data_IF_909202302895
#
_entry.id   IF_909202302895
#
_cell.length_a   1.000
_cell.length_b   1.000
_cell.length_c   1.000
_cell.angle_alpha   90.00
_cell.angle_beta   90.00
_cell.angle_gamma   90.00
#
_symmetry.space_group_name_H-M   'P 1'
#
loop_
_entity.id
_entity.type
_entity.pdbx_description
1 polymer ?
#
# COMPACT_ATOMS: atom_id res chain seq x y z
N UNK A 1 5.94 -19.65 -21.13
CA UNK A 1 5.73 -20.09 -19.91
C UNK A 1 6.55 -19.49 -19.06
N UNK A 2 6.64 -19.20 -18.02
CA UNK A 2 8.10 -18.82 -17.29
C UNK A 2 8.03 -20.00 -16.04
N UNK A 3 9.35 -20.92 -16.55
CA UNK A 3 9.53 -22.04 -15.41
C UNK A 3 9.55 -21.97 -13.90
N UNK A 4 9.20 -21.84 -12.94
CA UNK A 4 8.96 -21.88 -11.62
C UNK A 4 10.85 -21.76 -11.32
N UNK A 5 11.28 -21.34 -10.25
CA UNK A 5 12.27 -21.09 -10.06
C UNK A 5 12.76 -22.23 -9.13
N UNK A 6 14.14 -22.96 -9.00
CA UNK A 6 14.24 -23.55 -7.51
C UNK A 6 14.28 -22.75 -6.15
N UNK A 7 13.66 -23.61 -5.55
CA UNK A 7 14.28 -23.00 -4.20
C UNK A 7 15.29 -22.91 -3.41
N UNK A 8 16.18 -22.00 -3.10
CA UNK A 8 17.29 -21.74 -2.32
C UNK A 8 17.05 -21.94 -0.96
N UNK A 9 18.30 -21.88 -0.62
CA UNK A 9 18.15 -22.55 0.93
C UNK A 9 18.51 -21.29 1.66
N UNK A 10 17.64 -20.89 2.85
CA UNK A 10 17.61 -19.79 3.42
C UNK A 10 18.14 -19.66 4.64
N UNK A 11 19.16 -18.71 4.89
CA UNK A 11 20.18 -18.29 5.32
C UNK A 11 19.87 -18.46 6.95
N UNK A 12 21.01 -19.29 7.90
CA UNK A 12 20.31 -19.74 8.99
C UNK A 12 20.34 -18.60 10.01
N UNK A 13 20.20 -17.19 9.78
CA UNK A 13 19.76 -16.22 10.87
C UNK A 13 18.68 -15.64 10.03
N UNK A 14 17.68 -16.20 9.15
CA UNK A 14 16.62 -15.45 9.40
C UNK A 14 15.41 -16.98 9.98
N UNK A 15 14.59 -16.35 10.39
CA UNK A 15 13.29 -17.54 10.66
C UNK A 15 11.68 -16.73 10.02
N UNK A 16 10.84 -17.66 9.34
CA UNK A 16 10.11 -17.47 8.95
C UNK A 16 8.70 -18.21 9.57
N UNK A 17 7.52 -17.66 9.79
CA UNK A 17 6.66 -17.89 10.60
C UNK A 17 5.45 -17.52 10.36
N UNK A 18 4.40 -17.93 10.00
CA UNK A 18 3.02 -17.69 9.27
C UNK A 18 3.85 -16.34 7.85
N UNK A 19 3.50 -15.42 8.11
CA UNK A 19 3.27 -14.33 6.99
C UNK A 19 5.16 -13.34 7.48
N UNK A 20 5.41 -13.76 8.87
CA UNK A 20 6.84 -13.01 9.31
C UNK A 20 8.13 -13.40 8.83
N UNK A 21 9.09 -12.43 8.74
CA UNK A 21 10.33 -12.88 8.59
C UNK A 21 11.11 -11.76 9.26
N UNK A 22 11.87 -12.45 10.07
CA UNK A 22 12.86 -12.33 11.51
C UNK A 22 14.65 -12.38 10.71
N UNK A 23 15.07 -11.51 11.12
CA UNK A 23 16.58 -10.98 11.34
C UNK A 23 17.10 -11.38 12.06
N UNK A 24 18.21 -12.21 12.40
CA UNK A 24 18.71 -12.74 13.90
C UNK A 24 20.01 -12.37 13.57
N UNK A 25 20.52 -11.44 14.38
CA UNK A 25 21.89 -10.34 14.34
C UNK A 25 23.12 -11.39 15.49
N UNK A 26 24.43 -11.28 14.98
CA UNK A 26 25.29 -11.72 15.59
C UNK A 26 24.90 -11.66 17.30
N UNK A 27 25.12 -10.72 17.83
CA UNK A 27 24.25 -10.59 19.28
C UNK A 27 23.51 -10.91 19.68
N UNK A 28 22.42 -11.61 18.61
CA UNK A 28 20.86 -12.19 19.26
C UNK A 28 20.12 -11.20 18.95
N UNK A 29 20.52 -9.89 18.48
CA UNK A 29 18.62 -8.83 18.67
C UNK A 29 18.41 -9.41 17.08
N UNK A 30 16.86 -9.03 17.53
CA UNK A 30 16.07 -9.53 16.38
C UNK A 30 15.42 -8.02 15.49
N UNK A 31 15.36 -8.36 14.02
CA UNK A 31 14.53 -7.31 13.46
C UNK A 31 13.62 -8.25 12.65
N UNK A 32 12.08 -7.68 12.53
CA UNK A 32 10.46 -8.33 12.66
C UNK A 32 10.08 -7.70 11.32
N UNK A 33 9.51 -8.07 10.83
CA UNK A 33 8.74 -8.00 9.54
C UNK A 33 7.59 -8.52 9.38
N UNK A 34 6.55 -7.31 9.53
CA UNK A 34 4.57 -7.92 9.67
C UNK A 34 4.37 -8.35 10.65
N UNK A 35 3.08 -8.15 11.35
CA UNK A 35 2.69 -9.16 12.21
C UNK A 35 0.93 -9.16 12.05
N UNK A 36 0.15 -10.39 10.88
CA UNK A 36 -0.76 -10.13 10.99
C UNK A 36 -1.88 -11.17 12.12
N UNK A 37 -1.29 -11.49 13.32
CA UNK A 37 -1.71 -12.32 14.39
C UNK A 37 -1.18 -12.47 15.47
N UNK A 38 -1.85 -12.53 16.47
CA UNK A 38 -1.06 -12.75 18.01
C UNK A 38 -0.47 -13.74 18.05
N UNK A 39 -0.37 -14.92 17.10
CA UNK A 39 0.86 -16.23 17.12
C UNK A 39 2.03 -15.72 16.81
N UNK A 40 1.99 -14.79 16.16
CA UNK A 40 3.11 -14.20 15.48
C UNK A 40 3.96 -13.75 16.72
N UNK A 41 3.26 -13.14 17.66
CA UNK A 41 3.79 -12.42 19.05
C UNK A 41 4.37 -13.82 19.86
N UNK A 42 3.55 -14.47 20.27
CA UNK A 42 3.76 -15.60 20.70
C UNK A 42 4.98 -16.76 20.38
N UNK A 43 5.19 -16.69 19.25
CA UNK A 43 6.48 -17.40 18.30
C UNK A 43 7.46 -16.24 18.83
N UNK A 44 7.85 -14.98 19.11
CA UNK A 44 8.57 -14.04 19.18
C UNK A 44 9.33 -14.61 20.72
N UNK A 45 7.84 -14.74 21.45
CA UNK A 45 8.78 -14.82 22.87
C UNK A 45 8.96 -16.11 23.46
N UNK A 46 8.60 -17.26 22.24
CA UNK A 46 9.08 -18.65 22.24
C UNK A 46 10.56 -18.57 22.02
N UNK A 47 10.85 -17.78 21.17
CA UNK A 47 12.68 -17.69 20.35
C UNK A 47 13.50 -17.11 21.81
N UNK A 48 12.68 -15.80 22.37
CA UNK A 48 12.77 -15.56 23.49
C UNK A 48 13.38 -16.51 24.25
N UNK A 49 12.51 -16.87 24.90
CA UNK A 49 12.62 -18.12 25.96
C UNK A 49 13.17 -19.28 25.59
N UNK A 50 13.83 -19.37 24.58
CA UNK A 50 14.65 -20.74 24.12
C UNK A 50 15.83 -19.94 24.09
N UNK A 51 16.32 -18.69 23.97
CA UNK A 51 17.81 -18.16 24.11
C UNK A 51 18.02 -18.03 22.60
N UNK A 52 17.40 -18.26 21.52
CA UNK A 52 17.51 -18.69 20.31
C UNK A 52 17.66 -16.75 19.54
N UNK A 53 16.52 -15.50 20.47
CA UNK A 53 17.22 -14.63 20.26
C UNK A 53 16.82 -13.74 21.82
N UNK A 54 18.35 -12.56 21.57
CA UNK A 54 17.61 -11.92 23.00
C UNK A 54 16.44 -10.69 23.25
N UNK A 55 16.41 -10.16 21.74
CA UNK A 55 14.98 -9.31 22.32
C UNK A 55 14.81 -8.83 20.68
N UNK A 56 13.63 -8.45 19.93
CA UNK A 56 13.52 -7.49 19.05
C UNK A 56 13.80 -5.97 19.24
N UNK A 57 14.43 -5.10 18.13
CA UNK A 57 15.08 -3.60 18.51
C UNK A 57 14.20 -3.02 17.04
N UNK A 58 13.76 -3.71 16.19
CA UNK A 58 13.64 -3.24 15.68
C UNK A 58 12.29 -3.98 14.34
N UNK A 59 11.51 -3.01 13.90
CA UNK A 59 10.12 -3.63 12.99
C UNK A 59 9.79 -2.69 11.63
N UNK A 60 9.85 -3.45 10.95
CA UNK A 60 9.20 -3.48 8.98
C UNK A 60 7.97 -3.64 9.13
N UNK A 61 7.63 -2.95 8.54
CA UNK A 61 5.82 -2.99 7.83
C UNK A 61 5.48 -3.07 6.21
N UNK A 62 5.53 -4.18 5.57
CA UNK A 62 5.89 -4.14 4.16
C UNK A 62 4.91 -4.00 3.25
N UNK A 63 3.33 -4.15 3.84
CA UNK A 63 2.43 -3.46 3.24
C UNK A 63 0.55 -3.95 4.21
N UNK A 64 -0.22 -2.84 3.42
CA UNK A 64 -1.53 -2.55 4.26
C UNK A 64 -1.98 -4.09 4.62
N UNK A 65 -2.08 -5.09 4.30
CA UNK A 65 -3.24 -6.76 3.64
C UNK A 65 -3.70 -6.69 5.57
N UNK A 66 -4.48 -7.10 5.57
CA UNK A 66 -5.26 -7.54 6.95
C UNK A 66 -4.32 -8.65 7.68
N UNK A 67 -3.69 -9.66 7.14
CA UNK A 67 -2.79 -10.88 7.17
C UNK A 67 -1.48 -10.50 7.51
N UNK A 68 -0.91 -9.18 7.39
CA UNK A 68 0.23 -8.69 7.90
C UNK A 68 0.45 -7.59 8.47
N UNK A 69 -1.11 -7.32 8.99
CA UNK A 69 -0.83 -5.55 9.97
C UNK A 69 -2.00 -5.77 11.27
N UNK A 70 -2.90 -7.10 11.11
CA UNK A 70 -4.17 -6.73 12.11
C UNK A 70 -3.47 -6.54 13.45
N UNK A 71 -2.27 -7.13 13.59
CA UNK A 71 -2.28 -7.76 15.00
C UNK A 71 -0.97 -6.69 15.58
N UNK A 72 -0.50 -5.57 14.72
CA UNK A 72 0.38 -4.61 14.98
C UNK A 72 0.32 -4.14 15.83
N UNK A 73 -0.88 -3.45 16.22
CA UNK A 73 -1.07 -2.27 17.76
C UNK A 73 -0.39 -3.59 19.15
N UNK A 74 -0.82 -4.67 18.70
CA UNK A 74 -0.38 -5.76 20.20
C UNK A 74 1.01 -5.76 20.15
N UNK A 75 1.50 -6.14 18.77
CA UNK A 75 2.92 -5.97 18.72
C UNK A 75 3.85 -4.68 19.26
N UNK A 76 3.45 -3.74 18.61
CA UNK A 76 3.74 -2.35 19.53
C UNK A 76 3.52 -2.39 20.82
N UNK A 77 2.39 -2.48 21.45
CA UNK A 77 2.23 -2.25 22.66
C UNK A 77 3.75 -3.52 23.32
N UNK A 78 3.53 -4.56 23.33
CA UNK A 78 4.69 -5.62 23.60
C UNK A 78 5.64 -5.99 23.38
N UNK A 79 6.31 -4.88 22.81
CA UNK A 79 8.23 -4.49 21.83
C UNK A 79 8.39 -3.32 22.47
N UNK A 80 7.77 -2.36 21.65
CA UNK A 80 7.90 -0.97 22.47
C UNK A 80 9.53 -0.45 21.41
N UNK A 81 9.88 -1.20 20.31
CA UNK A 81 10.45 -1.00 19.20
C UNK A 81 10.32 0.28 18.03
N UNK A 82 11.30 0.68 17.45
CA UNK A 82 11.18 1.39 16.34
C UNK A 82 10.57 1.07 15.27
N UNK A 83 9.18 1.48 14.64
CA UNK A 83 8.58 1.00 13.45
C UNK A 83 9.01 2.10 12.39
N UNK A 84 9.57 0.95 11.22
CA UNK A 84 9.86 1.14 9.61
C UNK A 84 8.82 1.08 8.79
N UNK A 85 8.35 1.99 7.78
CA UNK A 85 7.75 1.64 6.64
C UNK A 85 7.98 2.52 5.92
N UNK A 86 7.81 2.16 4.43
CA UNK A 86 7.54 3.23 3.33
C UNK A 86 6.52 4.44 3.64
N UNK A 87 7.08 5.47 3.30
CA UNK A 87 5.74 6.60 3.08
C UNK A 87 4.58 6.42 2.78
N UNK A 88 4.55 5.90 1.55
CA UNK A 88 3.40 5.46 0.81
C UNK A 88 2.72 4.60 1.57
N UNK A 89 3.17 3.31 2.30
CA UNK A 89 2.40 2.51 3.18
C UNK A 89 1.86 3.09 4.53
N UNK A 90 2.47 3.89 4.68
CA UNK A 90 2.18 4.82 6.05
C UNK A 90 1.41 5.43 6.29
N UNK A 91 1.05 6.18 4.93
CA UNK A 91 -0.20 6.68 4.94
C UNK A 91 -1.10 6.01 4.91
N UNK A 92 -1.56 5.00 4.35
CA UNK A 92 -2.54 3.95 4.83
C UNK A 92 -2.74 3.11 6.10
N UNK A 93 -1.72 2.76 6.45
CA UNK A 93 -1.72 2.11 7.83
C UNK A 93 -1.52 2.80 9.13
N UNK A 94 -1.23 3.91 9.33
CA UNK A 94 -1.79 5.24 10.25
C UNK A 94 -3.68 5.37 10.28
N UNK A 95 -3.87 5.49 8.68
CA UNK A 95 -5.04 5.75 8.69
C UNK A 95 -5.72 5.26 8.07
N UNK A 96 -6.44 3.76 8.41
CA UNK A 96 -7.25 2.77 7.12
C UNK A 96 -8.07 3.48 6.65
N UNK A 97 -9.15 4.08 7.65
CA UNK A 97 -10.54 4.69 7.76
C UNK A 97 -10.77 5.36 6.23
N UNK A 98 -9.13 6.31 6.09
CA UNK A 98 -9.16 7.32 5.32
C UNK A 98 -9.19 6.43 4.05
N UNK A 99 -8.51 5.44 3.78
CA UNK A 99 -9.37 4.44 2.67
C UNK A 99 -10.22 3.58 2.13
N UNK A 100 -10.29 3.41 1.34
CA UNK A 100 -11.44 2.30 0.41
C UNK A 100 -10.47 0.93 -0.30
N UNK A 101 -9.64 0.77 0.00
CA UNK A 101 -8.85 -0.63 -0.62
C UNK A 101 -9.40 -2.10 -0.45
N UNK A 102 -8.89 -2.71 -0.94
CA UNK A 102 -9.29 -4.64 -1.03
C UNK A 102 -8.65 -4.69 -0.02
N UNK A 103 -8.92 -6.00 0.93
CA UNK A 103 -7.86 -6.74 2.39
C UNK A 103 -7.58 -5.58 3.42
N UNK A 104 -8.00 -4.49 3.47
CA UNK A 104 -7.68 -3.40 3.96
C UNK A 104 -7.83 -4.04 5.45
N UNK A 105 -6.86 -4.17 6.97
CA UNK A 105 -7.12 -4.06 7.77
C UNK A 105 -7.67 -2.43 8.98
N UNK A 106 -8.63 -2.76 9.64
CA UNK A 106 -9.14 -1.65 10.59
C UNK A 106 -8.16 -1.10 11.37
N UNK A 107 -6.99 -2.24 11.82
CA UNK A 107 -5.87 -1.73 12.62
C UNK A 107 -5.03 -0.68 12.42
N UNK A 108 -4.60 0.68 13.79
CA UNK A 108 -3.94 1.33 13.05
C UNK A 108 -2.46 1.40 13.91
N UNK A 109 -1.52 1.18 13.01
CA UNK A 109 -0.31 1.50 12.90
C UNK A 109 0.62 2.76 13.65
N UNK A 110 1.62 2.61 14.63
CA UNK A 110 2.55 3.74 14.83
C UNK A 110 3.21 4.30 13.95
N UNK A 111 3.70 5.15 13.15
CA UNK A 111 5.10 4.70 12.32
C UNK A 111 6.16 5.52 12.99
N UNK A 112 7.55 5.07 13.68
CA UNK A 112 8.17 6.01 13.80
C UNK A 112 9.36 6.56 12.92
N UNK A 113 9.46 6.07 11.76
CA UNK A 113 10.32 6.42 10.52
C UNK A 113 9.32 5.91 8.87
N UNK A 114 9.07 6.90 8.62
CA UNK A 114 8.74 6.83 7.06
C UNK A 114 9.84 6.95 6.62
N UNK A 115 10.13 6.17 5.44
CA UNK A 115 11.12 6.02 4.60
C UNK A 115 10.42 6.56 3.46
N UNK A 116 11.98 7.13 2.64
CA UNK A 116 11.75 7.23 1.14
C UNK A 116 12.48 6.46 0.16
N UNK A 117 11.92 6.21 -1.23
CA UNK A 117 12.61 5.35 -2.00
C UNK A 117 14.13 5.25 -1.77
N UNK A 118 14.70 4.28 -1.78
CA UNK A 118 16.41 4.15 -1.83
C UNK A 118 16.79 4.34 -0.60
N UNK A 119 16.09 4.89 0.80
CA UNK A 119 16.66 5.58 1.74
C UNK A 119 17.24 4.39 2.92
N UNK A 120 18.85 4.27 3.21
CA UNK A 120 19.93 3.53 3.56
C UNK A 120 19.67 3.61 5.41
N UNK A 121 19.97 2.91 6.59
CA UNK A 121 20.56 3.12 7.68
C UNK A 121 21.27 1.62 7.87
N UNK A 122 22.21 1.96 8.70
CA UNK A 122 22.67 0.55 9.32
C UNK A 122 21.81 -0.10 10.53
N UNK A 123 21.80 -1.20 10.74
CA UNK A 123 21.19 -2.12 12.12
C UNK A 123 21.93 -3.32 12.11
N UNK A 124 22.59 -3.09 13.53
CA UNK A 124 23.69 -4.35 13.60
C UNK A 124 24.93 -4.51 12.57
N UNK A 125 25.04 -5.60 12.06
CA UNK A 125 26.55 -5.87 10.96
C UNK A 125 25.56 -5.84 9.41
N UNK A 126 24.28 -5.09 9.55
CA UNK A 126 23.32 -5.10 8.29
C UNK A 126 23.33 -3.67 8.34
N UNK A 127 23.55 -3.34 6.67
CA UNK A 127 23.12 -2.25 5.88
C UNK A 127 21.31 -2.35 5.40
N UNK A 128 20.38 -1.77 6.13
CA UNK A 128 19.13 -1.89 5.54
C UNK A 128 18.68 -0.55 4.38
N UNK A 129 17.88 -1.12 3.45
CA UNK A 129 17.74 0.19 2.46
C UNK A 129 16.16 -0.15 2.01
N UNK A 130 15.34 0.76 2.42
CA UNK A 130 13.97 0.56 2.09
C UNK A 130 14.06 1.17 0.60
N UNK A 131 12.74 1.00 -0.27
CA UNK A 131 12.22 1.11 -1.69
C UNK A 131 10.51 1.09 -1.24
N UNK A 132 10.37 2.17 -1.87
CA UNK A 132 9.29 1.89 -3.00
C UNK A 132 8.85 0.81 -3.82
N UNK A 133 7.94 -0.26 -3.40
CA UNK A 133 8.20 -1.52 -3.94
C UNK A 133 6.91 -1.91 -4.28
N UNK A 134 5.67 -0.90 -5.60
CA UNK A 134 4.40 -0.94 -5.75
C UNK A 134 4.12 -2.29 -6.18
N UNK A 135 4.43 -3.71 -6.17
CA UNK A 135 4.25 -4.54 -6.44
C UNK A 135 2.87 -5.26 -5.93
N UNK A 136 2.42 -6.18 -5.06
CA UNK A 136 1.28 -6.97 -4.66
C UNK A 136 0.22 -5.86 -5.01
N UNK A 137 0.42 -4.29 -4.34
CA UNK A 137 -0.24 -2.92 -4.24
C UNK A 137 0.58 -1.99 -4.56
N UNK A 138 -0.42 -0.96 -5.00
CA UNK A 138 0.65 0.47 -4.72
C UNK A 138 1.01 0.89 -3.27
N UNK A 139 0.28 0.57 -2.80
CA UNK A 139 1.34 0.68 -0.62
C UNK A 139 1.51 -0.53 -0.37
N UNK A 140 3.44 -0.69 -1.12
CA UNK A 140 3.62 -1.70 -0.82
C UNK A 140 5.29 -1.27 -0.95
N UNK A 141 5.91 -1.89 0.31
CA UNK A 141 7.17 -1.54 0.46
C UNK A 141 7.99 -2.65 0.43
N UNK A 142 9.33 -2.69 -0.54
CA UNK A 142 10.59 -3.43 -0.16
C UNK A 142 11.88 -3.36 0.65
N UNK A 143 12.48 -4.11 1.42
CA UNK A 143 13.17 -3.84 1.61
C UNK A 143 14.37 -4.61 1.56
N UNK A 144 15.89 -4.08 1.07
CA UNK A 144 16.71 -4.82 1.18
C UNK A 144 17.74 -4.49 2.23
N UNK A 145 18.29 -5.67 2.56
CA UNK A 145 19.47 -6.44 3.81
C UNK A 145 20.54 -7.00 2.95
N UNK A 146 21.73 -6.58 3.33
CA UNK A 146 23.08 -6.36 3.06
C UNK A 146 23.87 -6.40 4.14
N UNK A 147 24.73 -7.73 4.27
CA UNK A 147 25.40 -9.00 5.33
C UNK A 147 25.09 -9.94 5.81
N UNK A 148 26.63 -10.29 6.06
CA UNK A 148 27.12 -12.11 6.03
C UNK A 148 27.38 -12.07 4.61
N UNK A 149 27.68 -11.40 3.49
CA UNK A 149 28.18 -11.49 2.38
C UNK A 149 26.68 -12.29 1.39
N UNK A 150 25.29 -11.70 1.61
CA UNK A 150 24.47 -11.66 1.10
C UNK A 150 23.82 -10.82 0.94
N UNK A 151 22.85 -10.57 -0.22
CA UNK A 151 21.39 -9.61 -0.37
C UNK A 151 20.78 -10.23 -0.98
N UNK A 152 19.89 -9.91 0.58
CA UNK A 152 18.33 -10.12 1.09
C UNK A 152 17.52 -9.15 0.25
N UNK A 153 16.43 -9.47 -0.58
CA UNK A 153 15.49 -8.68 -0.41
C UNK A 153 14.09 -8.88 -0.21
N UNK A 154 13.57 -8.14 0.57
CA UNK A 154 11.86 -8.60 1.07
C UNK A 154 11.31 -7.96 0.04
N UNK A 155 10.31 -9.20 -0.43
CA UNK A 155 9.49 -8.38 -1.82
C UNK A 155 7.90 -8.45 -1.01
N UNK A 156 7.87 -8.62 0.38
CA UNK A 156 6.25 -8.43 0.64
C UNK A 156 5.65 -9.99 -0.32
N UNK A 157 4.22 -9.52 -0.73
CA UNK A 157 3.88 -10.80 -1.51
C UNK A 157 4.32 -10.48 -3.09
N UNK A 158 4.74 -9.27 -3.58
CA UNK A 158 4.69 -9.07 -4.70
C UNK A 158 5.43 -9.87 -5.81
N UNK A 159 5.97 -11.15 -5.15
CA UNK A 159 6.50 -12.45 -6.40
C UNK A 159 6.70 -13.67 -5.69
N UNK A 160 6.42 -14.36 -6.32
CA UNK A 160 6.92 -15.70 -6.08
C UNK A 160 7.90 -16.60 -6.75
N UNK A 161 8.20 -17.92 -6.17
CA UNK A 161 9.10 -18.31 -7.13
C UNK A 161 8.52 -18.55 -8.72
N UNK A 162 7.25 -18.57 -8.89
CA UNK A 162 6.92 -18.21 -9.87
C UNK A 162 6.32 -17.09 -11.08
N UNK A 163 6.61 -16.29 -10.57
CA UNK A 163 6.79 -14.61 -11.42
C UNK A 163 6.13 -13.70 -10.55
N UNK A 164 5.20 -12.95 -10.73
CA UNK A 164 4.99 -11.96 -10.52
C UNK A 164 3.22 -12.44 -9.79
N UNK A 165 3.06 -11.95 -8.37
CA UNK A 165 1.84 -12.45 -7.95
C UNK A 165 0.48 -10.85 -7.94
N UNK A 166 0.02 -10.61 -9.00
CA UNK A 166 -1.15 -9.90 -9.45
C UNK A 166 -2.62 -10.17 -9.39
N UNK A 167 -2.98 -10.72 -8.03
CA UNK A 167 -4.35 -11.35 -8.43
C UNK A 167 -5.29 -10.91 -7.76
N UNK A 168 -4.81 -9.74 -7.08
CA UNK A 168 -6.41 -8.70 -7.22
C UNK A 168 -5.96 -7.53 -7.87
N UNK A 169 -6.92 -7.53 -8.76
CA UNK A 169 -7.28 -6.72 -9.42
C UNK A 169 -6.94 -5.17 -8.48
N UNK A 170 -7.53 -4.84 -7.88
CA UNK A 170 -8.61 -3.55 -6.76
C UNK A 170 -7.07 -2.93 -6.27
N UNK A 171 -5.72 -3.71 -6.10
CA UNK A 171 -5.00 -3.21 -5.39
C UNK A 171 -3.61 -2.08 -6.39
N UNK A 172 -4.62 -1.74 -7.47
CA UNK A 172 -3.59 -0.61 -8.39
C UNK A 172 -2.18 -1.19 -8.84
N UNK A 173 -2.17 -2.05 -9.54
CA UNK A 173 -1.34 -3.00 -10.25
C UNK A 173 -1.11 -1.61 -11.60
N UNK A 174 -0.33 -0.92 -11.49
CA UNK A 174 -0.14 0.06 -12.56
C UNK A 174 0.48 -0.50 -13.76
N UNK A 175 -0.31 -0.37 -15.02
CA UNK A 175 0.53 -0.84 -16.25
C UNK A 175 1.74 0.80 -16.48
N UNK A 176 2.91 0.25 -17.37
CA UNK A 176 3.75 1.41 -17.74
C UNK A 176 5.24 1.18 -17.33
N UNK A 177 5.69 2.07 -18.59
CA UNK A 177 7.26 1.88 -18.09
C UNK A 177 7.64 2.62 -16.43
N UNK A 178 8.08 1.69 -15.83
CA UNK A 178 8.61 2.92 -14.54
C UNK A 178 7.12 2.52 -13.10
N UNK A 179 6.34 1.97 -13.73
CA UNK A 179 5.82 2.13 -12.92
C UNK A 179 5.06 0.79 -12.34
N UNK A 180 4.29 0.07 -11.22
CA UNK A 180 4.08 -1.05 -10.68
C UNK A 180 5.12 -2.48 -10.94
N UNK A 181 4.46 -3.22 -11.35
CA UNK A 181 5.46 -4.47 -11.90
C UNK A 181 6.85 -3.90 -12.72
N UNK A 182 6.35 -3.07 -13.56
CA UNK A 182 7.48 -2.89 -14.84
C UNK A 182 8.77 -2.25 -13.50
N UNK A 183 8.73 -1.28 -12.59
CA UNK A 183 9.12 -0.59 -11.63
C UNK A 183 10.20 -1.66 -11.02
N UNK A 184 9.24 -2.77 -10.04
CA UNK A 184 9.56 -3.56 -9.14
C UNK A 184 10.83 -4.44 -10.22
N UNK A 185 10.27 -5.38 -11.16
CA UNK A 185 10.96 -5.64 -11.50
C UNK A 185 13.02 -5.16 -12.38
N UNK A 186 12.53 -3.71 -12.77
CA UNK A 186 13.77 -3.07 -12.67
C UNK A 186 14.71 -2.96 -11.76
N UNK A 187 14.17 -2.64 -10.46
CA UNK A 187 14.70 -2.61 -9.01
C UNK A 187 15.06 -3.45 -8.82
N UNK A 188 14.48 -5.00 -8.92
CA UNK A 188 15.70 -6.04 -8.58
C UNK A 188 16.54 -6.91 -9.59
N UNK A 189 16.55 -6.01 -11.11
CA UNK A 189 17.88 -6.15 -12.03
C UNK A 189 18.73 -5.43 -11.95
N UNK A 190 18.35 -3.83 -11.29
CA UNK A 190 19.58 -3.24 -10.79
C UNK A 190 20.23 -3.70 -9.49
N UNK A 191 19.41 -4.04 -8.74
CA UNK A 191 20.09 -4.44 -7.21
C UNK A 191 20.94 -6.00 -7.13
N UNK A 192 20.22 -6.79 -8.05
CA UNK A 192 20.79 -8.15 -8.16
C UNK A 192 20.66 -8.55 -6.41
N UNK A 193 19.97 -9.07 -5.64
CA UNK A 193 19.48 -9.81 -4.69
C UNK A 193 19.93 -10.89 -4.84
N UNK A 194 20.83 -11.64 -3.92
CA UNK A 194 21.32 -13.37 -3.97
C UNK A 194 19.71 -13.51 -3.78
N UNK A 195 18.96 -13.42 -2.70
CA UNK A 195 17.76 -14.03 -1.67
C UNK A 195 16.41 -12.72 -2.35
N UNK A 196 15.41 -13.55 -3.15
CA UNK A 196 14.02 -12.60 -2.87
C UNK A 196 12.90 -13.44 -1.98
N UNK A 197 12.15 -12.91 -1.17
CA UNK A 197 11.56 -13.39 -0.15
C UNK A 197 10.27 -13.22 -0.67
N UNK A 198 9.23 -14.05 -0.23
CA UNK A 198 7.51 -13.56 -0.10
C UNK A 198 7.32 -13.71 1.31
N UNK A 199 6.16 -13.27 1.56
CA UNK A 199 5.82 -13.74 3.33
C UNK A 199 4.89 -14.67 3.52
N UNK A 200 4.26 -15.38 2.60
CA UNK A 200 3.60 -16.81 2.81
C UNK A 200 4.27 -17.91 1.64
N UNK A 201 5.48 -17.71 1.16
CA UNK A 201 6.54 -18.87 0.74
C UNK A 201 7.93 -18.70 1.43
N UNK A 202 7.79 -20.21 2.18
CA UNK A 202 9.14 -20.11 2.57
C UNK A 202 10.46 -20.15 2.39
N UNK A 203 10.47 -20.75 1.05
CA UNK A 203 12.02 -21.00 0.44
C UNK A 203 11.79 -19.79 -0.13
N UNK A 204 13.53 -19.03 0.05
CA UNK A 204 14.13 -18.00 -0.90
C UNK A 204 14.07 -18.70 -2.05
N UNK A 205 13.91 -17.47 -3.37
CA UNK A 205 14.12 -17.82 -4.45
C UNK A 205 15.38 -16.83 -5.35
N UNK A 206 15.13 -16.48 -6.27
CA UNK A 206 15.79 -15.14 -7.43
C UNK A 206 15.43 -15.14 -8.53
N UNK A 207 15.23 -14.45 -9.56
CA UNK A 207 15.07 -14.84 -10.93
C UNK A 207 16.26 -14.19 -11.88
N UNK A 208 16.48 -15.29 -12.84
CA UNK A 208 17.27 -14.64 -14.15
C UNK A 208 17.15 -13.59 -14.95
N UNK A 209 18.04 -12.95 -15.45
CA UNK A 209 17.98 -11.48 -16.50
C UNK A 209 17.33 -12.32 -17.59
N UNK A 210 16.87 -13.37 -18.02
CA UNK A 210 15.88 -13.94 -18.98
C UNK A 210 14.34 -13.76 -18.81
N UNK A 211 14.52 -14.20 -17.71
CA UNK A 211 12.94 -14.16 -16.68
C UNK A 211 12.36 -12.48 -15.99
N UNK A 212 13.23 -11.92 -15.90
CA UNK A 212 13.12 -10.38 -15.77
C UNK A 212 12.70 -10.39 -16.99
N UNK A 213 13.23 -9.98 -17.91
CA UNK A 213 13.21 -9.88 -19.12
C UNK A 213 11.47 -10.09 -19.83
N UNK A 214 11.47 -11.68 -19.36
CA UNK A 214 9.94 -11.98 -19.90
C UNK A 214 9.17 -12.07 -19.20
N UNK A 215 8.77 -11.32 -17.99
CA UNK A 215 8.10 -10.84 -17.20
C UNK A 215 7.52 -9.66 -17.63
N UNK A 216 8.94 -8.41 -17.62
CA UNK A 216 8.49 -7.25 -18.40
C UNK A 216 8.15 -7.40 -19.87
N UNK A 217 8.72 -8.14 -20.35
CA UNK A 217 7.52 -8.51 -22.17
C UNK A 217 6.33 -8.43 -21.78
N UNK A 218 6.02 -9.67 -21.19
CA UNK A 218 4.98 -9.58 -20.57
C UNK A 218 3.77 -8.92 -20.36
N UNK A 219 4.07 -7.68 -19.26
CA UNK A 219 3.61 -6.49 -18.87
C UNK A 219 3.73 -5.55 -20.17
N UNK A 220 4.12 -5.25 -20.87
CA UNK A 220 4.22 -4.53 -22.18
C UNK A 220 3.13 -4.95 -22.75
N UNK A 221 3.08 -6.22 -23.50
CA UNK A 221 1.91 -6.74 -24.38
C UNK A 221 0.82 -6.54 -23.17
N UNK A 222 0.38 -6.84 -22.02
CA UNK A 222 -0.78 -6.90 -21.15
C UNK A 222 -1.11 -5.46 -21.87
N UNK A 223 -0.44 -4.29 -21.11
CA UNK A 223 -0.89 -2.91 -21.12
C UNK A 223 -1.09 -2.43 -22.69
N UNK A 224 -0.68 -3.27 -23.85
CA UNK A 224 -1.56 -3.08 -25.23
C UNK A 224 -2.51 -3.50 -25.98
N UNK A 225 -2.76 -4.81 -25.04
CA UNK A 225 -3.84 -5.69 -24.89
C UNK A 225 -5.24 -4.75 -23.75
N UNK A 226 -4.35 -4.55 -22.74
CA UNK A 226 -5.80 -3.46 -21.92
C UNK A 226 -6.09 -2.62 -22.70
N UNK A 227 -4.95 -1.39 -23.10
CA UNK A 227 -5.32 -0.17 -24.47
C UNK A 227 -6.88 -0.61 -25.38
N UNK A 228 -6.64 -2.01 -26.20
CA UNK A 228 -7.79 -1.96 -26.48
C UNK A 228 -8.81 -2.25 -26.05
N UNK A 229 -9.37 -2.58 -24.89
CA UNK A 229 -10.02 -2.55 -24.59
C UNK A 229 -11.13 -1.15 -23.48
N UNK A 230 -10.30 -0.74 -22.91
CA UNK A 230 -10.75 0.50 -22.59
C UNK A 230 -11.18 1.59 -23.35
N UNK A 231 -12.39 2.17 -23.19
CA UNK A 231 -12.46 3.65 -23.93
C UNK A 231 -11.51 4.88 -23.41
N UNK A 232 -10.25 5.11 -23.07
CA UNK A 232 -9.25 5.58 -22.68
C UNK A 232 -7.83 5.81 -23.53
N UNK A 233 -7.36 6.97 -23.12
CA UNK A 233 -6.04 7.09 -24.14
C UNK A 233 -4.87 6.14 -23.05
N UNK A 234 -5.41 5.45 -21.72
CA UNK A 234 -4.33 4.63 -21.44
C UNK A 234 -4.94 3.58 -20.59
N UNK A 235 -4.26 2.31 -20.39
CA UNK A 235 -5.18 1.10 -19.77
C UNK A 235 -5.73 1.39 -18.42
N UNK A 236 -4.96 2.16 -17.70
CA UNK A 236 -4.91 2.30 -16.01
C UNK A 236 -5.89 3.42 -15.72
N UNK A 237 -6.74 3.52 -16.53
CA UNK A 237 -8.28 4.12 -16.69
C UNK A 237 -9.30 3.17 -16.23
N UNK A 238 -9.18 2.08 -16.92
CA UNK A 238 -9.59 0.81 -16.18
C UNK A 238 -9.11 -0.24 -15.69
N UNK A 239 -7.87 -0.07 -15.51
CA UNK A 239 -7.16 -0.98 -14.30
C UNK A 239 -6.95 -0.56 -12.56
N UNK A 240 -6.95 1.11 -12.52
CA UNK A 240 -7.22 1.37 -11.58
C UNK A 240 -8.40 2.12 -11.25
N UNK A 241 -8.87 1.07 -10.53
CA UNK A 241 -10.17 1.34 -10.21
C UNK A 241 -10.34 2.81 -8.72
N UNK A 242 -9.00 3.04 -8.15
CA UNK A 242 -9.33 4.57 -7.72
C UNK A 242 -8.35 5.67 -8.23
N UNK A 243 -8.11 5.61 -9.33
CA UNK A 243 -8.10 6.88 -10.03
C UNK A 243 -8.26 7.73 -9.63
N UNK A 244 -9.90 7.87 -9.21
CA UNK A 244 -10.70 8.74 -8.53
C UNK A 244 -10.84 8.35 -7.23
N UNK A 245 -10.39 9.44 -6.45
CA UNK A 245 -10.85 8.47 -4.88
C UNK A 245 -11.10 10.20 -4.24
N UNK A 246 -12.15 9.87 -3.26
CA UNK A 246 -12.19 10.73 -1.88
C UNK A 246 -10.91 10.48 -0.83
N UNK A 247 -10.16 11.41 -0.30
CA UNK A 247 -9.43 11.31 0.74
C UNK A 247 -10.13 12.51 1.82
N UNK A 248 -10.25 12.20 3.42
CA UNK A 248 -10.60 10.77 4.05
C UNK A 248 -11.93 10.21 3.02
N UNK A 249 -11.44 8.96 3.06
CA UNK A 249 -12.84 7.78 2.68
C UNK A 249 -14.22 7.62 3.43
N UNK A 250 -14.06 7.12 4.49
CA UNK A 250 -15.07 7.73 5.88
C UNK A 250 -13.90 8.33 7.15
N UNK A 251 -14.75 9.31 7.54
CA UNK A 251 -14.46 10.26 8.84
C UNK A 251 -15.72 10.23 9.73
N UNK A 252 -15.32 10.27 10.92
CA UNK A 252 -16.42 10.98 11.94
C UNK A 252 -16.17 12.05 12.66
N UNK A 253 -17.24 12.49 12.08
CA UNK A 253 -18.04 14.29 12.57
C UNK A 253 -18.65 14.09 13.19
N UNK A 254 -18.61 15.37 14.43
CA UNK A 254 -19.59 15.78 15.12
C UNK A 254 -20.53 17.07 14.37
N UNK A 255 -22.25 16.76 14.76
CA UNK A 255 -23.32 17.41 14.38
C UNK A 255 -22.76 18.85 14.79
N UNK A 256 -22.82 19.62 13.67
CA UNK A 256 -22.29 21.30 14.04
C UNK A 256 -21.19 21.30 13.42
N UNK A 257 -20.19 20.60 12.90
CA UNK A 257 -18.64 20.73 12.81
C UNK A 257 -18.20 20.81 11.38
N UNK A 258 -17.44 21.49 11.01
CA UNK A 258 -16.76 21.75 9.65
C UNK A 258 -16.03 20.51 9.48
N UNK A 259 -15.52 20.20 7.86
CA UNK A 259 -14.78 18.96 7.98
C UNK A 259 -14.52 19.09 6.24
N UNK A 260 -13.58 17.91 6.01
CA UNK A 260 -13.08 18.63 4.14
C UNK A 260 -13.44 17.52 3.80
N UNK A 261 -13.64 17.36 2.67
CA UNK A 261 -13.92 16.04 1.26
C UNK A 261 -13.35 16.85 0.19
N UNK A 262 -11.61 15.79 0.16
CA UNK A 262 -10.56 16.07 -0.92
C UNK A 262 -10.98 14.83 -1.93
N UNK A 263 -10.71 15.32 -3.73
CA UNK A 263 -11.10 14.57 -4.07
C UNK A 263 -9.51 14.17 -5.46
N UNK A 264 -8.94 12.80 -4.97
CA UNK A 264 -7.87 12.96 -5.56
C UNK A 264 -7.91 12.23 -6.97
N UNK A 265 -7.18 12.48 -7.53
CA UNK A 265 -7.48 12.24 -9.19
C UNK A 265 -6.09 11.80 -9.51
N UNK A 266 -5.60 10.60 -10.26
CA UNK A 266 -4.87 10.31 -11.24
C UNK A 266 -4.58 10.74 -12.55
N UNK A 267 -3.78 11.63 -13.23
CA UNK A 267 -4.04 11.43 -14.82
C UNK A 267 -3.19 10.41 -15.28
N UNK A 268 -3.62 9.62 -15.62
CA UNK A 268 -2.99 8.37 -16.44
C UNK A 268 -2.43 8.83 -18.09
N UNK A 269 -3.06 9.84 -18.08
CA UNK A 269 -2.60 10.14 -19.90
C UNK A 269 -1.24 10.41 -20.07
N UNK A 270 -0.75 10.73 -20.84
CA UNK A 270 0.49 11.33 -21.68
C UNK A 270 0.29 12.92 -21.76
N UNK A 271 -1.02 13.09 -21.83
CA UNK A 271 -1.06 15.10 -21.87
C UNK A 271 -1.71 14.74 -20.85
N UNK A 272 -1.75 16.57 -20.72
CA UNK A 272 -2.20 17.71 -19.80
C UNK A 272 -3.93 16.82 -19.61
N UNK A 273 -4.38 16.82 -18.46
CA UNK A 273 -6.21 16.46 -18.41
C UNK A 273 -6.51 17.44 -17.47
N UNK A 274 -7.79 16.97 -17.64
CA UNK A 274 -8.49 18.29 -17.14
C UNK A 274 -9.90 17.81 -16.03
N UNK A 275 -10.05 18.26 -14.82
CA UNK A 275 -11.31 17.54 -14.05
C UNK A 275 -11.70 18.45 -13.39
N UNK A 276 -13.11 18.68 -13.76
CA UNK A 276 -13.83 19.57 -13.15
C UNK A 276 -15.41 18.52 -11.90
N UNK A 277 -15.18 18.83 -10.69
CA UNK A 277 -16.10 17.91 -10.40
C UNK A 277 -16.80 18.97 -8.19
N UNK A 278 -18.10 18.30 -7.97
CA UNK A 278 -18.08 18.49 -6.25
C UNK A 278 -18.55 17.18 -5.78
N UNK A 279 -18.60 17.27 -4.41
CA UNK A 279 -19.98 16.78 -3.54
C UNK A 279 -20.95 16.69 -4.30
N UNK A 280 -21.93 16.45 -3.91
CA UNK A 280 -23.17 16.28 -3.91
C UNK A 280 -24.13 16.06 -2.80
N UNK A 281 -24.41 16.65 -2.50
CA UNK A 281 -25.02 17.02 -1.15
C UNK A 281 -26.62 16.64 -0.91
N UNK A 282 -27.03 15.45 0.29
CA UNK A 282 -28.50 15.40 0.42
C UNK A 282 -29.44 16.44 0.60
N UNK A 283 -30.66 16.18 -0.35
CA UNK A 283 -31.82 17.55 -0.30
C UNK A 283 -32.06 18.24 0.57
N UNK A 284 -31.87 17.98 1.63
CA UNK A 284 -31.89 18.46 3.42
C UNK A 284 -30.65 19.10 4.02
N UNK A 285 -29.79 19.16 3.10
CA UNK A 285 -28.39 19.60 3.33
C UNK A 285 -28.32 21.14 2.85
N UNK A 286 -28.50 22.06 3.69
CA UNK A 286 -28.60 23.43 3.02
C UNK A 286 -27.89 24.02 2.34
N UNK A 287 -26.76 23.70 2.62
CA UNK A 287 -25.17 23.98 1.99
C UNK A 287 -25.40 23.88 0.39
N UNK A 288 -25.14 24.97 -0.23
CA UNK A 288 -24.82 25.17 -1.71
C UNK A 288 -22.72 24.81 -2.13
N UNK A 289 -22.67 23.85 -3.01
CA UNK A 289 -21.45 23.64 -3.26
C UNK A 289 -21.46 23.67 -4.78
N UNK A 290 -20.84 24.69 -5.01
CA UNK A 290 -20.21 24.55 -6.46
C UNK A 290 -19.00 23.86 -7.02
N UNK A 291 -19.16 23.85 -8.32
CA UNK A 291 -18.17 22.62 -8.97
C UNK A 291 -16.58 23.50 -8.99
N UNK A 292 -15.50 22.10 -8.60
CA UNK A 292 -14.01 23.27 -8.95
C UNK A 292 -13.47 22.35 -9.99
N UNK A 293 -12.48 22.85 -10.62
CA UNK A 293 -11.65 22.81 -11.50
C UNK A 293 -10.17 22.31 -11.35
N UNK A 294 -9.61 21.04 -11.86
CA UNK A 294 -8.02 21.41 -11.74
C UNK A 294 -7.29 21.07 -12.98
N UNK A 295 -6.33 21.50 -13.53
CA UNK A 295 -5.81 20.44 -14.45
C UNK A 295 -4.54 19.69 -14.14
N UNK A 296 -4.11 19.07 -14.45
CA UNK A 296 -3.44 17.49 -14.14
C UNK A 296 -2.33 17.39 -14.93
N UNK A 297 -1.14 17.52 -14.71
CA UNK A 297 -0.05 17.58 -15.80
C UNK A 297 -0.03 15.97 -15.72
N UNK A 298 0.61 15.92 -17.78
CA UNK A 298 1.11 14.01 -17.98
C UNK A 298 1.57 13.28 -16.38
N UNK A 299 0.88 11.91 -16.09
CA UNK A 299 1.04 11.27 -15.18
C UNK A 299 1.53 11.34 -13.23
N UNK A 300 0.76 12.73 -13.23
CA UNK A 300 0.73 13.06 -12.15
C UNK A 300 -1.03 13.05 -11.48
N UNK A 301 -0.74 13.12 -10.46
CA UNK A 301 -2.27 13.34 -9.20
C UNK A 301 -2.18 14.75 -9.10
N UNK A 302 -3.37 15.38 -8.69
CA UNK A 302 -4.44 16.53 -8.40
C UNK A 302 -5.33 16.06 -7.38
N UNK A 303 -5.84 17.26 -7.32
CA UNK A 303 -6.70 17.12 -6.32
C UNK A 303 -7.71 18.52 -6.01
N UNK A 304 -9.27 18.20 -5.85
CA UNK A 304 -10.25 18.75 -5.80
C UNK A 304 -11.00 19.03 -4.34
N UNK A 305 -10.68 20.12 -3.53
CA UNK A 305 -10.63 20.22 -1.88
C UNK A 305 -12.15 21.03 -1.81
N UNK A 306 -12.83 20.38 -0.54
CA UNK A 306 -14.13 21.29 -0.48
C UNK A 306 -14.22 21.06 1.05
N UNK A 307 -14.90 21.94 1.63
CA UNK A 307 -14.66 22.54 2.96
C UNK A 307 -16.55 22.49 3.00
N UNK A 308 -17.23 21.94 3.86
CA UNK A 308 -18.47 21.36 4.58
C UNK A 308 -18.96 21.24 5.43
N UNK A 309 -19.91 22.17 6.06
CA UNK A 309 -20.18 21.96 7.54
C UNK A 309 -21.57 20.76 8.00
N UNK A 310 -21.41 19.89 8.83
CA UNK A 310 -22.52 18.80 9.09
C UNK A 310 -23.36 19.76 10.02
N UNK A 311 -24.77 19.71 9.53
CA UNK A 311 -25.79 20.12 10.18
C UNK A 311 -26.47 19.81 11.36
N UNK A 312 -26.61 20.33 11.98
CA UNK A 312 -26.95 20.12 13.73
C UNK A 312 -28.06 19.45 13.66
N UNK A 313 -28.73 19.57 12.93
CA UNK A 313 -30.56 18.68 13.18
C UNK A 313 -30.26 17.95 11.68
N UNK A 314 -29.71 16.76 12.09
CA UNK A 314 -29.41 15.62 11.14
C UNK A 314 -30.88 14.64 11.16
N UNK A 315 -31.38 14.54 10.22
CA UNK A 315 -32.68 13.53 10.00
C UNK A 315 -33.01 12.09 9.85
N UNK A 316 -31.25 11.45 10.35
CA UNK A 316 -31.18 10.64 10.62
C UNK A 316 -30.88 9.84 11.37
N UNK A 317 -30.57 8.81 12.21
CA UNK A 317 -29.89 8.76 13.66
C UNK A 317 -28.75 8.87 13.82
N UNK A 318 -28.25 9.07 14.56
CA UNK A 318 -26.41 9.55 14.70
C UNK A 318 -25.91 8.20 14.87
N UNK A 319 -24.99 8.40 13.94
CA UNK A 319 -24.30 6.96 14.04
C UNK A 319 -24.27 6.35 12.67
N UNK A 320 -25.20 6.55 11.60
CA UNK A 320 -26.03 6.00 10.36
C UNK A 320 -24.63 7.19 9.52
N UNK A 321 -23.77 5.77 8.90
CA UNK A 321 -23.41 6.30 7.62
C UNK A 321 -24.07 7.14 6.11
N UNK A 322 -23.54 7.89 6.45
CA UNK A 322 -24.22 9.45 5.12
C UNK A 322 -23.05 8.95 4.03
N UNK A 323 -23.58 8.55 3.20
CA UNK A 323 -22.87 8.17 1.51
C UNK A 323 -22.86 10.04 1.05
N UNK A 324 -21.98 10.35 0.89
CA UNK A 324 -21.76 11.77 -0.05
C UNK A 324 -21.31 11.49 -1.42
N UNK A 325 -21.67 11.43 -2.98
CA UNK A 325 -21.42 11.06 -3.93
C UNK A 325 -20.85 11.76 -4.74
N UNK A 326 -20.06 11.89 -5.21
CA UNK A 326 -19.25 12.64 -6.37
C UNK A 326 -19.37 13.03 -7.60
N UNK A 327 -19.98 14.00 -8.03
CA UNK A 327 -19.67 14.05 -9.93
C UNK A 327 -18.53 14.41 -10.03
N UNK A 328 -18.28 13.75 -11.47
CA UNK A 328 -17.49 14.59 -11.90
C UNK A 328 -17.35 14.35 -13.10
N UNK A 329 -16.45 15.39 -13.75
CA UNK A 329 -16.44 15.52 -15.37
C UNK A 329 -14.96 15.35 -15.54
N UNK A 330 -14.01 14.74 -16.92
CA UNK A 330 -12.81 14.16 -17.00
C UNK A 330 -12.26 14.59 -18.49
N UNK A 331 -11.79 15.19 -18.56
CA UNK A 331 -11.84 15.70 -20.23
C UNK A 331 -12.88 15.89 -21.17
N UNK A 332 -13.72 16.36 -20.28
CA UNK A 332 -15.18 16.83 -21.06
C UNK A 332 -16.23 15.77 -21.17
N UNK A 333 -15.57 14.46 -20.40
CA UNK A 333 -16.47 13.19 -20.30
C UNK A 333 -17.47 13.24 -19.00
N UNK A 334 -18.20 13.82 -19.24
CA UNK A 334 -19.45 13.56 -17.67
C UNK A 334 -19.33 12.02 -17.09
N UNK A 335 -18.82 11.82 -16.32
CA UNK A 335 -18.59 10.00 -15.64
C UNK A 335 -20.29 10.04 -14.29
N UNK A 336 -20.74 10.96 -14.36
CA UNK A 336 -21.80 11.43 -13.01
C UNK A 336 -21.01 11.24 -11.76
N UNK A 337 -21.98 10.48 -11.02
CA UNK A 337 -21.63 10.27 -9.45
C UNK A 337 -21.66 8.73 -9.32
N UNK A 338 -19.90 8.56 -9.51
CA UNK A 338 -19.50 7.30 -9.68
C UNK A 338 -18.30 6.86 -8.22
N UNK A 339 -18.33 7.96 -7.96
CA UNK A 339 -17.44 7.78 -6.63
C UNK A 339 -18.11 8.50 -5.22
N UNK A 340 -17.39 8.38 -4.32
CA UNK A 340 -18.07 8.95 -3.09
C UNK A 340 -17.17 8.86 -1.94
N UNK A 341 -17.64 9.82 -0.92
CA UNK A 341 -17.30 9.64 1.07
C UNK A 341 -17.86 9.30 1.35
N UNK A 342 -17.76 8.95 3.07
CA UNK A 342 -18.47 8.27 3.45
C UNK A 342 -18.57 9.36 4.73
N UNK A 343 -19.27 9.75 5.54
CA UNK A 343 -19.24 10.56 6.92
C UNK A 343 -20.21 9.54 7.89
N UNK A 344 -19.17 9.80 8.68
CA UNK A 344 -19.98 8.90 10.04
C UNK A 344 -20.44 10.26 11.53
N UNK A 345 -21.67 10.71 11.61
CA UNK A 345 -22.02 11.48 12.16
C UNK A 345 -21.83 11.11 13.90
N UNK A 346 -21.42 11.76 14.43
CA UNK A 346 -20.85 11.06 15.69
C UNK A 346 -21.07 12.02 17.01
N UNK A 347 -21.61 11.51 18.59
CA UNK A 347 -22.02 12.33 19.38
C UNK A 347 -20.77 12.91 20.05
N UNK A 348 -20.87 14.45 20.02
CA UNK A 348 -19.77 15.01 21.27
C UNK A 348 -20.33 14.57 22.46
N UNK A 349 -19.13 13.16 22.99
CA UNK A 349 -19.41 12.88 24.53
C UNK A 349 -18.97 14.25 25.39
#
# INVERSE_FOLDING_TARGET
HLPIRPALDVPVYLRHFGTTWMIIADNGEAFVMDCGGEHIIRQIEQYRQDGEISRVTGFWITHYHDDHVDAIPEFQQQFQVPTWTDAVVAEVIENPTAFRLPCISPSVAHIDHRTGDGDSWSWNEFRITAYHFPGQTYYHGGLLVEGHGHRLFFSGDSFTMSGIDDYCSGNRNLLGDQVGYQHCLKLISDLQPTHIFNCHVAPAFDFTAEQIQLMQQNLRQREKLFGQLFPWDHPNYGMDQHWVRCYPYEQQVAAGQSFTIRIDISNHSETVSRATGRPVLPKWWSQSVGSKTVELAPKTDGSLEFSLDLPIDLPTPKEQRLVIPVELTYNGIDLGQFREAVLVPVIET
#
